data_IF_299177357930
#
_entry.id   IF_299177357930
#
_cell.length_a   1.000
_cell.length_b   1.000
_cell.length_c   1.000
_cell.angle_alpha   90.00
_cell.angle_beta   90.00
_cell.angle_gamma   90.00
#
_symmetry.space_group_name_H-M   'P 1'
#
loop_
_entity.id
_entity.type
_entity.pdbx_description
1 polymer ?
#
# COMPACT_ATOMS: atom_id res chain seq x y z
N UNK A 1 23.80 6.36 -6.28
CA UNK A 1 22.40 7.65 -6.26
C UNK A 1 21.67 7.34 -6.67
N UNK A 2 21.47 6.23 -8.49
CA UNK A 2 20.28 5.55 -8.83
C UNK A 2 19.24 4.66 -7.89
N UNK A 3 20.10 3.57 -7.10
CA UNK A 3 19.11 2.75 -6.16
C UNK A 3 18.25 3.81 -5.16
N UNK A 4 18.94 5.14 -4.47
CA UNK A 4 18.34 5.46 -4.01
C UNK A 4 17.01 6.36 -4.08
N UNK A 5 17.50 6.94 -5.52
CA UNK A 5 16.13 7.85 -6.11
C UNK A 5 15.15 7.17 -6.45
N UNK A 6 15.24 5.40 -6.82
CA UNK A 6 14.18 4.79 -7.17
C UNK A 6 13.21 4.55 -5.96
N UNK A 7 14.11 4.07 -5.05
CA UNK A 7 13.63 3.41 -3.67
C UNK A 7 12.89 5.18 -3.18
N UNK A 8 13.06 6.14 -2.87
CA UNK A 8 12.54 7.35 -2.52
C UNK A 8 11.36 7.69 -3.14
N UNK A 9 11.52 7.64 -4.72
CA UNK A 9 10.45 7.55 -5.51
C UNK A 9 9.23 6.47 -5.52
N UNK A 10 9.75 5.37 -4.86
CA UNK A 10 8.82 4.40 -5.12
C UNK A 10 8.00 4.76 -3.06
N UNK A 11 8.55 4.39 -2.63
CA UNK A 11 8.33 5.59 -1.25
C UNK A 11 6.92 6.00 -1.26
N UNK A 12 7.55 7.13 -1.84
CA UNK A 12 6.95 8.22 -2.04
C UNK A 12 4.99 8.19 -3.25
N UNK A 13 4.96 7.46 -4.00
CA UNK A 13 4.28 7.00 -4.65
C UNK A 13 2.79 6.58 -3.95
N UNK A 14 3.82 5.40 -2.90
CA UNK A 14 2.90 4.52 -2.39
C UNK A 14 2.65 4.95 -0.97
N UNK A 15 3.48 5.61 -0.47
CA UNK A 15 2.79 6.67 0.89
C UNK A 15 1.57 7.75 0.64
N UNK A 16 1.85 8.67 -0.75
CA UNK A 16 0.54 9.46 -1.45
C UNK A 16 -0.60 8.82 -1.80
N UNK A 17 -0.67 7.55 -2.46
CA UNK A 17 -1.48 6.95 -2.27
C UNK A 17 -2.38 5.90 -1.61
N UNK A 18 -2.00 5.85 -0.41
CA UNK A 18 -2.03 5.32 0.56
C UNK A 18 -2.70 6.69 1.32
N UNK A 19 -1.94 6.83 1.34
CA UNK A 19 -2.77 8.67 2.42
C UNK A 19 -4.37 9.05 1.55
N UNK A 20 -4.24 8.97 0.22
CA UNK A 20 -5.51 9.18 -0.64
C UNK A 20 -6.43 8.31 -0.43
N UNK A 21 -6.02 7.08 -0.42
CA UNK A 21 -7.29 5.87 -0.40
C UNK A 21 -7.46 5.98 1.09
N UNK A 22 -6.61 6.10 2.42
CA UNK A 22 -7.08 6.52 3.97
C UNK A 22 -8.38 7.65 3.87
N UNK A 23 -8.02 8.67 3.07
CA UNK A 23 -8.88 9.90 3.14
C UNK A 23 -10.07 9.37 2.65
N UNK A 24 -10.33 9.08 1.94
CA UNK A 24 -11.47 8.18 0.50
C UNK A 24 -12.35 7.72 0.93
N UNK A 25 -11.48 6.18 1.80
CA UNK A 25 -12.36 5.50 2.55
C UNK A 25 -13.37 5.96 3.59
N UNK A 26 -11.95 7.06 4.65
CA UNK A 26 -13.14 7.35 5.89
C UNK A 26 -14.27 8.72 5.11
N UNK A 27 -14.26 9.25 4.04
CA UNK A 27 -15.28 9.89 3.17
C UNK A 27 -16.74 9.00 2.56
N UNK A 28 -16.02 7.61 1.99
CA UNK A 28 -16.99 6.78 1.97
C UNK A 28 -18.24 5.88 3.05
N UNK A 29 -17.37 6.29 4.30
CA UNK A 29 -17.81 5.42 5.52
C UNK A 29 -18.47 6.84 5.88
N UNK A 30 -18.70 8.05 6.41
CA UNK A 30 -19.20 8.86 6.47
C UNK A 30 -20.54 8.82 5.85
N UNK A 31 -20.45 8.68 3.98
CA UNK A 31 -21.36 9.10 3.22
C UNK A 31 -22.49 7.59 3.23
N UNK A 32 -22.19 6.76 4.01
CA UNK A 32 -22.41 5.33 3.76
C UNK A 32 -22.31 4.04 2.50
N UNK A 33 -21.45 4.74 1.90
CA UNK A 33 -21.38 4.40 0.92
C UNK A 33 -20.25 2.74 0.53
N UNK A 34 -20.52 1.97 1.68
CA UNK A 34 -19.31 1.28 1.91
C UNK A 34 -19.11 0.12 0.80
N UNK A 35 -19.84 -0.25 -0.11
CA UNK A 35 -19.19 -0.75 -1.01
C UNK A 35 -18.35 -0.21 -1.85
N UNK A 36 -18.32 0.90 -1.84
CA UNK A 36 -16.87 1.51 -2.45
C UNK A 36 -15.54 1.30 -2.01
N UNK A 37 -15.50 0.64 -0.85
CA UNK A 37 -14.22 0.69 0.36
C UNK A 37 -13.57 -1.02 -0.37
N UNK A 38 -14.43 -1.83 -0.79
CA UNK A 38 -14.18 -2.93 -1.26
C UNK A 38 -13.02 -2.73 -2.85
N UNK A 39 -13.20 -1.51 -3.53
CA UNK A 39 -12.84 -1.33 -4.82
C UNK A 39 -11.29 -0.96 -4.05
N UNK A 40 -11.29 -0.21 -2.98
CA UNK A 40 -10.21 0.75 -2.36
C UNK A 40 -9.23 -0.83 -2.23
N UNK A 41 -9.89 -1.68 -1.05
CA UNK A 41 -8.92 -2.95 -0.82
C UNK A 41 -8.51 -3.41 -1.85
N UNK A 42 -8.98 -4.08 -2.77
CA UNK A 42 -8.99 -4.54 -4.35
C UNK A 42 -7.47 -3.23 -4.29
N UNK A 43 -7.37 -2.45 -4.96
CA UNK A 43 -6.05 -1.63 -5.35
C UNK A 43 -5.51 -1.60 -4.52
N UNK A 44 -5.39 -1.24 -3.19
CA UNK A 44 -4.57 -1.62 -1.55
C UNK A 44 -3.67 -2.81 -2.38
N UNK A 45 -4.52 -3.54 -2.00
CA UNK A 45 -3.63 -4.88 -1.97
C UNK A 45 -2.81 -5.53 -3.15
N UNK A 46 -3.38 -4.84 -4.42
CA UNK A 46 -2.31 -4.66 -5.26
C UNK A 46 -1.25 -3.96 -4.80
N UNK A 47 -1.06 -2.78 -4.96
CA UNK A 47 -0.10 -2.00 -4.48
C UNK A 47 0.70 -2.19 -3.19
N UNK A 48 -0.05 -2.78 -2.35
CA UNK A 48 0.72 -3.55 -1.10
C UNK A 48 1.74 -4.96 -1.88
N UNK A 49 1.18 -5.63 -2.45
CA UNK A 49 2.46 -6.83 -3.07
C UNK A 49 3.19 -6.25 -3.85
N UNK A 50 2.36 -5.39 -4.93
CA UNK A 50 4.04 -4.58 -5.72
C UNK A 50 4.85 -3.93 -4.60
N UNK A 51 4.36 -3.85 -3.59
CA UNK A 51 5.27 -2.87 -2.77
C UNK A 51 6.45 -3.65 -2.03
N UNK A 52 5.49 -4.56 -1.17
CA UNK A 52 6.19 -6.27 -0.83
C UNK A 52 7.85 -6.92 -1.95
N UNK A 53 7.02 -6.81 -3.01
CA UNK A 53 7.77 -7.38 -3.94
C UNK A 53 9.13 -6.67 -4.41
N UNK A 54 9.13 -5.09 -4.30
CA UNK A 54 9.59 -4.28 -4.32
C UNK A 54 10.88 -4.42 -3.36
N UNK A 55 10.32 -4.29 -1.60
CA UNK A 55 11.04 -4.31 -0.96
C UNK A 55 11.86 -5.28 -0.92
N UNK A 56 11.51 -6.69 -1.48
CA UNK A 56 12.01 -7.47 -1.16
C UNK A 56 13.33 -7.85 -2.42
N UNK A 57 13.27 -7.14 -3.76
CA UNK A 57 14.07 -6.79 -4.91
C UNK A 57 15.20 -6.19 -4.18
N UNK A 58 14.75 -4.62 -3.72
CA UNK A 58 15.24 -3.78 -2.78
C UNK A 58 16.38 -4.49 -1.34
N UNK A 59 16.10 -5.33 -1.08
CA UNK A 59 16.61 -6.25 -0.08
C UNK A 59 18.01 -6.68 -0.31
N UNK A 60 18.46 -7.32 -2.03
CA UNK A 60 19.71 -7.64 -2.21
C UNK A 60 20.39 -6.44 -2.27
N UNK A 61 21.50 -6.52 -1.81
CA UNK A 61 22.68 -4.87 -2.40
C UNK A 61 23.79 -5.92 -3.28
N UNK A 62 23.24 -7.02 -3.95
CA UNK A 62 23.86 -7.66 -5.20
C UNK A 62 23.41 -7.17 -6.18
N UNK A 63 22.05 -7.64 -6.29
CA UNK A 63 21.09 -7.10 -7.07
C UNK A 63 21.10 -5.38 -7.35
N UNK A 64 21.43 -4.75 -6.53
CA UNK A 64 21.05 -3.43 -6.51
C UNK A 64 22.42 -3.01 -7.29
N UNK A 65 23.51 -3.25 -7.07
CA UNK A 65 24.88 -2.98 -7.29
C UNK A 65 25.05 -3.66 -9.10
N UNK A 66 24.62 -4.72 -9.14
CA UNK A 66 24.56 -5.53 -10.91
C UNK A 66 23.50 -4.95 -11.57
N UNK A 67 22.66 -4.37 -10.95
CA UNK A 67 21.36 -3.08 -12.09
C UNK A 67 21.38 -2.01 -12.07
N UNK A 68 21.95 -0.99 -10.75
CA UNK A 68 21.78 0.12 -10.80
C UNK A 68 23.48 0.51 -10.68
N UNK A 69 24.09 -0.19 -10.56
CA UNK A 69 25.55 0.67 -10.04
C UNK A 69 26.34 1.18 -8.71
N UNK A 70 25.10 0.92 -7.52
CA UNK A 70 24.52 1.74 -6.45
C UNK A 70 23.84 1.10 -5.70
N UNK A 71 23.71 1.85 -4.18
CA UNK A 71 23.60 0.46 -3.57
C UNK A 71 22.10 1.80 -2.06
N UNK A 72 21.47 1.31 -1.96
CA UNK A 72 20.48 1.47 -0.60
C UNK A 72 20.26 0.88 0.28
N UNK A 73 20.52 0.89 1.34
CA UNK A 73 19.86 0.56 2.36
C UNK A 73 18.32 0.47 2.87
N UNK A 74 17.12 -0.09 2.68
CA UNK A 74 16.29 0.06 3.01
C UNK A 74 15.83 0.35 4.59
N UNK A 75 15.47 1.30 4.65
CA UNK A 75 14.68 2.08 5.43
C UNK A 75 13.49 0.91 6.15
N UNK A 76 13.44 1.18 7.75
CA UNK A 76 12.49 0.91 8.54
C UNK A 76 10.86 1.50 8.25
N UNK A 77 11.25 2.46 7.59
CA UNK A 77 9.87 3.16 7.26
C UNK A 77 8.62 2.80 5.96
N UNK A 78 9.67 2.02 4.73
CA UNK A 78 9.20 1.31 3.99
C UNK A 78 8.23 0.05 4.23
N UNK A 79 8.60 -0.84 5.38
CA UNK A 79 8.45 -1.93 5.87
C UNK A 79 7.35 -1.47 6.72
N UNK A 80 7.16 0.00 7.37
CA UNK A 80 5.98 0.39 8.49
C UNK A 80 4.90 1.36 7.44
N UNK A 81 5.00 1.26 5.69
CA UNK A 81 4.28 1.84 5.25
C UNK A 81 3.25 0.50 4.35
N UNK A 82 4.38 -0.55 4.20
CA UNK A 82 3.21 -2.02 3.98
C UNK A 82 2.64 -2.25 5.07
N UNK A 83 2.79 -2.32 6.15
CA UNK A 83 2.29 -3.04 7.00
C UNK A 83 1.12 -1.69 7.15
N UNK A 84 0.83 -0.60 7.38
CA UNK A 84 -0.31 0.53 6.76
C UNK A 84 -0.90 0.02 5.98
N UNK A 85 -0.42 -0.34 4.50
CA UNK A 85 -1.64 -1.12 3.27
C UNK A 85 -1.71 -2.34 4.16
N UNK A 86 -1.38 -2.82 4.74
CA UNK A 86 -2.03 -4.62 4.91
C UNK A 86 -3.08 -4.17 6.01
N UNK A 87 -3.01 -3.18 7.13
CA UNK A 87 -4.09 -2.69 8.09
C UNK A 87 -5.02 -2.03 7.66
N UNK A 88 -4.81 -0.80 6.65
CA UNK A 88 -5.61 -0.69 5.19
C UNK A 88 -6.86 -1.49 5.11
N UNK A 89 -5.81 -2.55 4.22
CA UNK A 89 -6.82 -3.33 3.80
C UNK A 89 -7.78 -4.25 4.10
N UNK A 90 -7.45 -4.59 5.33
CA UNK A 90 -8.36 -5.27 6.36
C UNK A 90 -9.53 -4.53 7.09
N UNK A 91 -9.09 -3.58 7.25
CA UNK A 91 -10.41 -2.40 7.40
C UNK A 91 -11.25 -2.11 6.53
N UNK A 92 -10.64 -1.99 4.96
CA UNK A 92 -11.56 -1.87 3.96
C UNK A 92 -12.64 -2.44 3.78
N UNK A 93 -12.33 -3.90 4.00
CA UNK A 93 -12.73 -5.19 3.62
C UNK A 93 -14.25 -5.43 4.62
N UNK A 94 -13.08 -5.18 6.10
CA UNK A 94 -14.38 -5.60 7.16
C UNK A 94 -15.41 -4.40 6.96
N UNK A 95 -14.89 -3.10 6.83
CA UNK A 95 -16.27 -2.02 6.59
C UNK A 95 -16.60 -2.20 5.51
N UNK A 96 -16.04 -2.37 4.32
CA UNK A 96 -16.78 -2.69 3.42
C UNK A 96 -18.06 -3.93 2.85
N UNK A 97 -18.24 -4.35 4.22
CA UNK A 97 -19.00 -5.50 4.13
C UNK A 97 -20.33 -4.58 4.12
N UNK A 98 -21.03 -4.47 3.66
CA UNK A 98 -22.93 -4.01 3.76
C UNK A 98 -23.68 -4.81 4.21
N UNK A 99 -24.20 -4.37 5.69
CA UNK A 99 -25.26 -5.22 6.00
C UNK A 99 -25.73 -6.21 4.83
N UNK A 100 -26.31 -7.67 5.46
CA UNK A 100 -26.89 -8.25 4.62
C UNK A 100 -28.88 -7.95 5.32
N UNK A 101 -29.42 -7.45 4.48
CA UNK A 101 -30.71 -7.20 4.62
C UNK A 101 -31.20 -8.64 5.56
N UNK A 102 -31.59 -8.62 6.71
CA UNK A 102 -32.19 -10.12 7.16
C UNK A 102 -34.00 -10.15 6.04
N UNK A 103 -33.88 -10.64 5.74
CA UNK A 103 -35.31 -10.90 4.52
C UNK A 103 -35.95 -11.73 5.61
N UNK A 104 -36.89 -10.97 6.23
CA UNK A 104 -37.67 -11.42 7.31
C UNK A 104 -38.88 -12.78 7.18
#
# INVERSE_FOLDING_TARGET
MVATFIYWAVFAVLAAWGLWSLVFSCVYLSNHENGNLWFFAIINAIFGLLGWLFAWIMSNTAWQQYWFASKVQPSAWFTYLLIGYLVLIVLQVVLGREKQVQTA
#
